data_IF_159139078920
#
_entry.id   IF_159139078920
#
_cell.length_a   1.000
_cell.length_b   1.000
_cell.length_c   1.000
_cell.angle_alpha   90.00
_cell.angle_beta   90.00
_cell.angle_gamma   90.00
#
_symmetry.space_group_name_H-M   'P 1'
#
loop_
_entity.id
_entity.type
_entity.pdbx_description
1 polymer ?
#
# COMPACT_ATOMS: atom_id res chain seq x y z
N UNK A 1 -0.84 0.71 -2.36
CA UNK A 1 -0.05 -0.20 -2.22
C UNK A 1 1.21 0.27 -2.61
N UNK A 2 2.13 -0.05 -1.93
CA UNK A 2 3.65 0.09 -1.89
C UNK A 2 4.39 -0.74 -1.82
N UNK A 3 6.10 -0.06 -2.05
CA UNK A 3 7.14 -1.03 -2.56
C UNK A 3 7.21 -1.55 -0.73
N UNK A 4 8.74 -2.26 -0.84
CA UNK A 4 9.24 -2.79 0.49
C UNK A 4 9.80 -1.51 1.24
N UNK A 5 9.94 -0.42 0.86
CA UNK A 5 10.62 0.89 1.45
C UNK A 5 9.24 1.63 1.86
N UNK A 6 8.06 1.28 1.80
CA UNK A 6 6.65 2.01 1.91
C UNK A 6 6.51 3.23 1.03
N UNK A 7 7.27 2.99 -0.55
CA UNK A 7 7.01 4.46 -1.20
C UNK A 7 5.59 3.50 -2.23
N UNK A 8 5.20 4.55 -2.40
CA UNK A 8 3.91 4.56 -3.06
C UNK A 8 3.90 4.25 -4.32
N UNK A 9 3.13 2.92 -4.95
CA UNK A 9 3.16 2.30 -6.42
C UNK A 9 1.76 2.57 -7.18
N UNK A 10 1.20 2.82 -6.02
CA UNK A 10 -0.40 2.71 -6.19
C UNK A 10 -0.75 3.25 -5.40
N UNK A 11 -2.40 3.89 -5.81
CA UNK A 11 -3.55 4.49 -4.80
C UNK A 11 -4.88 4.16 -5.33
N UNK A 12 -5.61 3.46 -4.79
CA UNK A 12 -6.91 4.10 -5.05
C UNK A 12 -7.72 4.43 -3.38
N UNK A 13 -9.01 5.23 -3.65
CA UNK A 13 -9.65 5.94 -2.73
C UNK A 13 -11.33 5.43 -3.32
N UNK A 14 -11.94 4.75 -2.77
CA UNK A 14 -13.42 4.15 -2.60
C UNK A 14 -14.18 4.75 -1.71
N UNK A 15 -15.47 4.41 -2.14
CA UNK A 15 -16.62 4.98 -0.87
C UNK A 15 -16.92 3.78 0.14
N UNK A 16 -17.33 3.71 1.20
CA UNK A 16 -17.13 2.90 2.04
C UNK A 16 -17.86 1.88 1.64
N UNK A 17 -18.73 1.56 1.01
CA UNK A 17 -20.01 0.19 0.57
C UNK A 17 -19.12 -0.38 -0.76
N UNK A 18 -17.62 0.18 -0.95
CA UNK A 18 -17.13 -1.04 -1.70
C UNK A 18 -16.03 -1.98 -0.65
N UNK A 19 -16.30 -3.07 -0.75
CA UNK A 19 -15.16 -3.71 -0.22
C UNK A 19 -13.85 -3.88 -0.45
N UNK A 20 -12.81 -3.96 0.21
CA UNK A 20 -11.22 -3.40 0.33
C UNK A 20 -11.20 -4.95 -1.13
N UNK A 21 -11.68 -5.84 -1.51
CA UNK A 21 -10.95 -6.87 -2.34
C UNK A 21 -11.89 -6.44 -3.58
N UNK A 22 -13.01 -5.85 -3.72
CA UNK A 22 -13.44 -5.16 -5.23
C UNK A 22 -12.81 -4.15 -5.78
N UNK A 23 -12.38 -3.55 -4.41
CA UNK A 23 -11.42 -2.09 -4.93
C UNK A 23 -9.80 -2.71 -5.58
N UNK A 24 -9.45 -3.42 -4.44
CA UNK A 24 -8.07 -4.17 -5.13
C UNK A 24 -7.86 -4.42 -6.54
N UNK A 25 -8.82 -5.10 -7.41
CA UNK A 25 -9.03 -5.47 -8.48
C UNK A 25 -8.65 -4.25 -9.73
N UNK A 26 -9.09 -2.78 -9.65
CA UNK A 26 -8.74 -2.02 -10.36
C UNK A 26 -7.28 -1.50 -9.59
N UNK A 27 -6.81 -1.48 -7.95
CA UNK A 27 -4.94 -1.57 -8.00
C UNK A 27 -4.61 -1.98 -8.29
N UNK A 28 -4.90 -3.32 -8.69
CA UNK A 28 -3.65 -4.61 -9.35
C UNK A 28 -3.48 -4.76 -10.56
N UNK A 29 -4.84 -4.06 -11.73
CA UNK A 29 -4.67 -4.02 -12.89
C UNK A 29 -3.70 -2.55 -13.43
N UNK A 30 -4.10 -1.79 -12.69
CA UNK A 30 -3.07 -0.60 -12.49
C UNK A 30 -1.87 -0.59 -12.19
N UNK A 31 -1.34 -1.30 -11.41
CA UNK A 31 -0.07 -1.98 -11.21
C UNK A 31 0.21 -2.64 -12.24
N UNK A 32 -0.09 -3.80 -12.66
CA UNK A 32 0.35 -4.33 -13.57
C UNK A 32 0.35 -3.84 -15.00
N UNK A 33 -0.46 -2.72 -15.29
CA UNK A 33 0.14 -1.77 -16.38
C UNK A 33 1.34 -0.98 -16.40
N UNK A 34 1.75 -0.26 -14.99
CA UNK A 34 2.91 0.76 -15.04
C UNK A 34 3.94 -0.06 -14.59
N UNK A 35 3.87 -1.56 -13.45
CA UNK A 35 5.03 -2.26 -13.30
C UNK A 35 5.02 -3.78 -13.78
N UNK A 36 5.62 -3.78 -14.42
CA UNK A 36 5.62 -4.96 -15.08
C UNK A 36 6.02 -6.06 -14.83
N UNK A 37 7.40 -5.54 -13.70
CA UNK A 37 9.01 -6.61 -13.04
C UNK A 37 7.71 -6.83 -11.79
N UNK A 38 7.29 -6.67 -11.43
CA UNK A 38 6.42 -6.97 -10.28
C UNK A 38 5.79 -8.00 -10.28
N UNK A 39 5.88 -9.04 -9.27
CA UNK A 39 4.99 -10.29 -9.45
C UNK A 39 4.83 -10.76 -8.24
N UNK A 40 5.42 -9.96 -7.09
CA UNK A 40 5.17 -10.82 -5.94
C UNK A 40 4.28 -9.55 -5.39
N UNK A 41 3.11 -9.61 -4.43
CA UNK A 41 2.64 -8.50 -3.89
C UNK A 41 1.81 -9.43 -2.57
N UNK A 42 2.22 -8.50 -1.39
CA UNK A 42 1.58 -9.46 0.01
C UNK A 42 0.71 -8.56 0.70
N UNK A 43 -0.45 -9.08 0.78
CA UNK A 43 -1.55 -8.52 1.10
C UNK A 43 -2.14 -9.22 2.93
N UNK A 44 -3.32 -8.90 3.51
CA UNK A 44 -3.46 -9.39 4.92
C UNK A 44 -4.78 -10.49 4.79
N UNK A 45 -5.45 -11.10 6.02
CA UNK A 45 -6.17 -11.80 5.24
C UNK A 45 -7.21 -11.13 4.86
N UNK A 46 -7.62 -9.92 4.57
CA UNK A 46 -9.07 -9.13 4.11
C UNK A 46 -8.82 -9.56 2.74
N UNK A 47 -7.74 -9.86 1.96
CA UNK A 47 -7.81 -9.96 0.94
C UNK A 47 -7.53 -11.01 0.10
N UNK A 48 -8.29 -11.88 0.75
CA UNK A 48 -8.33 -13.69 0.57
C UNK A 48 -9.71 -13.72 -0.41
N UNK A 49 -9.47 -15.58 -0.86
CA UNK A 49 -10.63 -15.89 -1.66
C UNK A 49 -10.35 -15.57 -3.63
N UNK A 50 -11.35 -14.85 -3.97
CA UNK A 50 -11.13 -14.81 -5.49
C UNK A 50 -10.32 -14.26 -6.58
N UNK A 51 -9.78 -13.27 -5.48
CA UNK A 51 -9.24 -12.30 -5.97
C UNK A 51 -7.92 -12.69 -6.05
N UNK A 52 -7.55 -13.43 -5.07
CA UNK A 52 -5.53 -14.80 -5.01
C UNK A 52 -6.17 -14.85 -6.84
N UNK A 53 -6.60 -15.72 -6.82
CA UNK A 53 -6.75 -16.79 -8.43
C UNK A 53 -6.63 -15.84 -9.41
N UNK A 54 -7.68 -14.78 -9.32
CA UNK A 54 -7.37 -13.94 -10.58
C UNK A 54 -6.56 -12.86 -10.23
N UNK A 55 -5.79 -12.57 -9.78
CA UNK A 55 -4.45 -11.81 -9.81
C UNK A 55 -3.45 -12.92 -10.09
N UNK A 56 -3.53 -14.32 -10.06
CA UNK A 56 -2.61 -15.07 -10.74
C UNK A 56 -2.80 -15.53 -12.26
N UNK A 57 -4.24 -15.47 -12.30
CA UNK A 57 -4.55 -15.60 -13.85
C UNK A 57 -4.66 -14.73 -14.87
N UNK A 58 -4.80 -13.79 -14.32
CA UNK A 58 -5.25 -12.08 -15.38
C UNK A 58 -3.94 -11.40 -15.09
N UNK A 59 -3.37 -11.28 -14.16
CA UNK A 59 -2.13 -10.63 -13.73
C UNK A 59 -0.64 -11.17 -13.64
N UNK A 60 -0.84 -12.19 -13.33
CA UNK A 60 0.19 -12.74 -13.68
C UNK A 60 1.18 -12.38 -12.04
N UNK A 61 0.06 -12.09 -11.07
CA UNK A 61 0.78 -11.33 -9.75
C UNK A 61 0.74 -12.75 -8.89
N UNK A 62 1.50 -13.06 -7.70
CA UNK A 62 1.43 -14.29 -6.96
C UNK A 62 1.22 -13.23 -5.68
N UNK A 63 -0.04 -12.47 -5.30
CA UNK A 63 -0.81 -12.54 -3.63
C UNK A 63 -0.20 -13.65 -3.12
N UNK A 64 0.55 -12.90 -1.93
CA UNK A 64 0.95 -13.96 -0.48
C UNK A 64 0.24 -13.82 0.59
N UNK A 65 -0.81 -13.82 1.44
CA UNK A 65 -1.66 -13.68 2.15
C UNK A 65 -0.81 -13.97 3.68
N UNK A 66 -0.64 -12.34 3.98
CA UNK A 66 -0.28 -12.43 5.34
C UNK A 66 -0.93 -12.36 6.46
N UNK A 67 -1.38 -13.80 7.20
CA UNK A 67 -2.59 -13.88 8.32
C UNK A 67 -1.60 -14.43 9.19
N UNK A 68 -2.11 -14.20 10.81
CA UNK A 68 -1.95 -14.71 11.61
C UNK A 68 -2.38 -16.12 12.04
N UNK A 69 -1.36 -17.33 12.29
CA UNK A 69 -2.37 -18.33 12.80
C UNK A 69 -3.41 -18.54 13.84
N UNK A 70 -4.26 -19.06 13.51
CA UNK A 70 -5.09 -19.18 14.44
C UNK A 70 -4.81 -19.75 16.29
N UNK A 71 -4.18 -20.51 15.93
CA UNK A 71 -3.07 -21.76 17.45
C UNK A 71 -2.70 -20.86 17.69
N UNK A 72 -2.10 -18.97 17.63
CA UNK A 72 -1.23 -18.61 18.24
C UNK A 72 -1.51 -18.05 19.21
N UNK A 73 -1.73 -17.66 20.79
CA UNK A 73 -1.82 -16.96 21.74
C UNK A 73 -0.63 -15.74 21.95
N UNK A 74 -1.89 -14.75 22.04
CA UNK A 74 -0.89 -13.18 22.20
C UNK A 74 -0.57 -12.28 20.38
N UNK A 75 0.25 -11.22 21.19
CA UNK A 75 0.53 -10.56 20.23
C UNK A 75 1.61 -11.44 19.04
N UNK A 76 1.49 -11.31 17.82
CA UNK A 76 2.49 -11.59 16.79
C UNK A 76 3.12 -10.80 15.72
N UNK A 77 3.85 -10.13 15.46
CA UNK A 77 4.48 -9.36 14.54
C UNK A 77 4.05 -10.04 13.09
N UNK A 78 3.42 -9.64 12.41
CA UNK A 78 3.41 -10.58 11.03
C UNK A 78 4.49 -9.74 10.08
N UNK A 79 4.96 -10.31 9.78
CA UNK A 79 5.87 -9.96 8.49
C UNK A 79 5.46 -9.31 7.57
N UNK A 80 6.40 -7.93 7.22
CA UNK A 80 5.88 -7.08 6.39
C UNK A 80 4.68 -5.52 6.35
N UNK A 81 4.06 -6.17 7.69
CA UNK A 81 2.73 -5.49 7.78
C UNK A 81 3.71 -3.87 8.52
N UNK A 82 4.72 -3.62 9.07
CA UNK A 82 5.30 -2.64 9.44
C UNK A 82 5.46 -1.58 8.36
N UNK A 83 5.44 -2.56 6.85
CA UNK A 83 5.82 -1.12 5.94
C UNK A 83 4.47 -0.46 5.91
N UNK A 84 3.95 -1.41 5.54
CA UNK A 84 2.18 -0.52 5.20
C UNK A 84 1.45 0.30 6.21
N UNK A 85 2.30 -0.21 7.84
CA UNK A 85 1.52 1.07 8.89
C UNK A 85 2.36 1.97 9.01
N UNK A 86 4.01 1.86 8.57
CA UNK A 86 4.76 3.05 8.43
C UNK A 86 4.38 3.93 7.38
N UNK A 87 4.26 3.57 5.96
CA UNK A 87 3.35 4.35 4.92
C UNK A 87 2.29 5.20 5.83
N UNK A 88 1.39 4.63 6.42
CA UNK A 88 -0.01 5.27 7.14
C UNK A 88 1.18 6.58 7.88
N UNK A 89 1.77 6.21 8.83
CA UNK A 89 2.42 7.05 9.83
C UNK A 89 2.77 8.15 9.23
N UNK A 90 3.64 8.06 7.75
CA UNK A 90 3.94 9.10 6.96
C UNK A 90 2.83 10.00 6.42
N UNK A 91 1.53 9.58 5.92
CA UNK A 91 0.59 10.00 5.37
C UNK A 91 0.03 11.07 6.09
N UNK A 92 -0.43 10.56 7.53
CA UNK A 92 -0.90 10.73 9.26
C UNK A 92 -0.19 12.25 8.85
N UNK A 93 1.35 12.73 9.05
CA UNK A 93 2.02 13.68 8.80
C UNK A 93 1.86 14.48 7.90
N UNK A 94 1.10 14.61 7.30
CA UNK A 94 0.53 15.47 6.24
C UNK A 94 -1.22 15.68 6.65
N UNK A 95 -1.05 17.16 7.46
CA UNK A 95 -2.04 17.95 8.43
C UNK A 95 -3.62 17.75 7.71
N UNK A 96 -3.45 17.74 5.97
CA UNK A 96 -4.96 16.99 4.92
C UNK A 96 -5.58 15.33 5.12
N UNK A 97 -4.21 14.57 5.69
CA UNK A 97 -4.72 13.37 5.31
C UNK A 97 -5.41 13.04 6.82
N UNK A 98 -4.72 13.63 7.89
CA UNK A 98 -4.90 13.47 9.41
C UNK A 98 -6.38 12.66 9.42
N UNK A 99 -7.15 14.10 8.95
CA UNK A 99 -8.82 13.17 9.03
C UNK A 99 -9.38 13.46 7.17
N UNK A 100 -10.27 12.67 6.81
CA UNK A 100 -11.20 13.13 5.92
C UNK A 100 -11.65 14.20 5.27
N UNK A 101 -10.96 15.13 5.14
CA UNK A 101 -11.55 16.05 4.72
C UNK A 101 -12.00 16.54 3.06
N UNK A 102 -11.57 15.66 2.62
CA UNK A 102 -12.37 15.79 0.89
C UNK A 102 -13.22 15.11 0.65
N UNK A 103 -14.11 15.94 -0.25
CA UNK A 103 -15.34 14.91 -0.98
C UNK A 103 -15.35 14.18 -1.59
N UNK A 104 -14.43 13.97 -2.69
CA UNK A 104 -14.11 13.53 -3.24
C UNK A 104 -13.34 12.66 -3.14
N UNK A 105 -13.00 11.20 -4.09
CA UNK A 105 -12.30 10.00 -3.69
C UNK A 105 -10.82 10.58 -4.44
N UNK A 106 -10.88 11.32 -5.55
CA UNK A 106 -9.82 12.05 -6.41
C UNK A 106 -9.20 12.95 -5.66
N UNK A 107 -9.50 13.79 -5.11
CA UNK A 107 -9.08 14.56 -4.25
C UNK A 107 -8.40 13.77 -3.32
N UNK A 108 -8.68 13.01 -2.11
CA UNK A 108 -7.99 12.19 -1.71
C UNK A 108 -6.94 11.10 -1.55
N UNK A 109 -6.99 10.79 -3.29
CA UNK A 109 -5.93 10.01 -4.02
C UNK A 109 -5.03 11.26 -4.42
N UNK A 110 -4.96 12.06 -5.00
CA UNK A 110 -3.96 13.29 -5.27
C UNK A 110 -3.43 13.72 -3.97
N UNK A 111 -4.33 14.19 -2.64
CA UNK A 111 -3.46 14.25 -1.76
C UNK A 111 -2.84 13.33 -1.04
N UNK A 112 -2.73 12.26 -1.08
CA UNK A 112 -2.50 10.74 -0.75
C UNK A 112 -0.76 10.93 -1.72
N UNK A 113 -0.82 11.39 -3.12
CA UNK A 113 0.10 11.86 -3.62
C UNK A 113 0.97 12.78 -3.70
N UNK A 114 0.33 13.48 -3.60
CA UNK A 114 1.48 15.24 -3.30
C UNK A 114 2.17 14.41 -1.88
N UNK A 115 1.59 14.11 -0.72
CA UNK A 115 2.51 13.42 0.62
C UNK A 115 3.36 12.97 -0.01
N UNK A 116 3.20 12.05 -0.58
CA UNK A 116 4.61 11.08 -1.23
C UNK A 116 5.58 11.90 -1.81
N UNK A 117 5.05 12.35 -2.88
CA UNK A 117 6.03 13.69 -3.73
C UNK A 117 6.89 14.20 -2.82
N UNK A 118 6.23 15.02 -1.81
CA UNK A 118 6.83 15.22 -1.10
C UNK A 118 8.46 14.77 0.01
N UNK A 119 7.35 13.77 0.32
CA UNK A 119 8.55 12.94 1.01
C UNK A 119 9.59 11.97 0.28
N UNK A 120 9.28 11.78 -1.01
CA UNK A 120 10.80 11.49 -1.96
C UNK A 120 11.32 12.68 -2.05
N UNK A 121 10.95 13.80 -2.81
CA UNK A 121 12.01 14.51 -2.83
C UNK A 121 12.52 14.90 -1.64
N UNK A 122 12.03 14.93 -1.11
CA UNK A 122 13.06 15.42 0.86
C UNK A 122 14.10 14.25 1.20
N UNK A 123 13.59 13.20 0.85
CA UNK A 123 14.76 12.20 0.73
C UNK A 123 16.02 11.82 0.01
N UNK A 124 15.53 12.50 -1.75
CA UNK A 124 16.44 12.49 -2.43
C UNK A 124 17.40 13.98 -2.44
N UNK A 125 16.98 14.77 -1.80
CA UNK A 125 17.81 16.19 -1.46
C UNK A 125 18.23 16.08 0.34
N UNK A 126 18.50 14.60 0.81
CA UNK A 126 18.90 14.77 2.14
C UNK A 126 20.32 14.47 1.99
N UNK A 127 21.51 15.38 2.16
CA UNK A 127 22.84 14.85 1.93
C UNK A 127 23.42 13.66 2.52
N UNK A 128 23.89 13.00 1.71
CA UNK A 128 24.13 10.99 2.10
C UNK A 128 25.16 11.69 3.57
N UNK A 129 24.63 11.10 4.63
CA UNK A 129 25.15 11.14 5.45
C UNK A 129 26.75 10.86 5.46
N UNK A 130 27.82 11.65 5.46
CA UNK A 130 29.07 11.10 5.32
C UNK A 130 29.03 10.12 6.18
N UNK A 131 29.63 8.81 5.92
CA UNK A 131 30.24 7.43 6.70
C UNK A 131 30.73 7.45 7.72
N UNK A 132 29.38 7.66 8.81
CA UNK A 132 30.04 7.46 10.21
C UNK A 132 31.46 6.45 10.17
N UNK A 133 32.20 6.43 10.29
CA UNK A 133 33.37 5.83 10.62
C UNK A 133 33.48 5.36 11.92
#
# INVERSE_FOLDING_TARGET
MTDTLGLLLGVVVTAANIGDRDAAVGLLAQLRHLHRDITLVWADGGYTGSLVDWAREKLALTPQIVKRSDDTRGFVVLPRRWVAERTFAWLMNSRRLARDYETQPENSEAMIQWSMVTRMSRRLARPRAAARR
#
